data_IF_171704903590
#
_entry.id   IF_171704903590
#
_cell.length_a   1.000
_cell.length_b   1.000
_cell.length_c   1.000
_cell.angle_alpha   90.00
_cell.angle_beta   90.00
_cell.angle_gamma   90.00
#
_symmetry.space_group_name_H-M   'P 1'
#
loop_
_entity.id
_entity.type
_entity.pdbx_description
1 polymer ?
#
# COMPACT_ATOMS: atom_id res chain seq x y z
N UNK A 1 -22.65 25.15 -2.93
CA UNK A 1 -23.40 24.80 -1.89
C UNK A 1 -24.25 23.54 -2.35
N UNK A 2 -23.85 22.55 -3.06
CA UNK A 2 -24.98 21.60 -3.46
C UNK A 2 -26.17 21.12 -2.54
N UNK A 3 -25.66 20.90 -1.91
CA UNK A 3 -27.14 20.76 -0.54
C UNK A 3 -28.30 21.85 -0.67
N UNK A 4 -27.58 22.96 -0.37
CA UNK A 4 -29.14 24.05 -0.43
C UNK A 4 -29.38 23.69 -2.09
N UNK A 5 -28.83 23.71 -3.05
CA UNK A 5 -29.56 23.57 -4.39
C UNK A 5 -30.41 22.40 -4.54
N UNK A 6 -29.64 20.96 -4.02
CA UNK A 6 -30.72 19.62 -3.82
C UNK A 6 -31.58 19.62 -2.71
N UNK A 7 -31.71 20.52 -1.82
CA UNK A 7 -32.70 20.83 -0.94
C UNK A 7 -33.79 21.52 -1.84
N UNK A 8 -33.57 22.35 -2.15
CA UNK A 8 -34.35 23.63 -2.95
C UNK A 8 -35.03 22.58 -4.18
N UNK A 9 -34.52 22.16 -4.98
CA UNK A 9 -35.13 21.51 -5.92
C UNK A 9 -35.99 19.89 -5.18
N UNK A 10 -35.66 19.19 -4.68
CA UNK A 10 -36.72 18.53 -3.94
C UNK A 10 -37.68 18.66 -2.91
N UNK A 11 -37.27 19.92 -2.42
CA UNK A 11 -38.77 20.50 -1.01
C UNK A 11 -39.74 20.86 -1.76
N UNK A 12 -39.72 21.65 -2.87
CA UNK A 12 -40.31 22.50 -3.25
C UNK A 12 -41.44 21.72 -4.26
N UNK A 13 -41.21 19.97 -5.10
CA UNK A 13 -41.71 19.48 -5.75
C UNK A 13 -42.58 18.57 -5.10
N UNK A 14 -43.41 18.97 -4.18
CA UNK A 14 -44.96 18.28 -3.19
C UNK A 14 -45.82 18.75 -3.95
N UNK A 15 -45.75 19.65 -4.74
CA UNK A 15 -47.03 19.91 -5.60
C UNK A 15 -47.92 19.13 -6.83
N UNK A 16 -49.28 18.91 -6.96
CA UNK A 16 -49.78 17.87 -7.65
C UNK A 16 -49.93 18.46 -8.72
N UNK A 17 -49.05 19.12 -9.60
CA UNK A 17 -49.00 19.44 -10.34
C UNK A 17 -47.37 19.05 -11.36
N UNK A 18 -47.51 18.37 -12.40
CA UNK A 18 -47.08 18.06 -13.72
C UNK A 18 -44.99 18.31 -13.29
N UNK A 19 -44.27 17.91 -13.44
CA UNK A 19 -42.85 17.92 -13.18
C UNK A 19 -42.09 19.64 -13.90
N UNK A 20 -42.34 20.97 -12.99
CA UNK A 20 -41.86 21.74 -13.03
C UNK A 20 -40.56 22.05 -12.58
N UNK A 21 -39.94 21.53 -12.99
CA UNK A 21 -38.45 21.85 -12.91
C UNK A 21 -37.52 23.22 -12.44
N UNK A 22 -37.74 22.80 -10.98
CA UNK A 22 -37.55 24.72 -11.03
C UNK A 22 -36.56 25.36 -10.84
N UNK A 23 -35.09 24.23 -11.29
CA UNK A 23 -34.07 25.16 -11.93
C UNK A 23 -33.68 23.80 -12.91
N UNK A 24 -32.76 24.06 -13.79
CA UNK A 24 -32.19 23.47 -14.64
C UNK A 24 -30.43 23.47 -14.61
N UNK A 25 -29.60 22.77 -13.61
CA UNK A 25 -28.48 22.71 -13.62
C UNK A 25 -27.80 22.95 -14.79
N UNK A 26 -26.45 24.00 -14.78
CA UNK A 26 -25.74 24.09 -15.64
C UNK A 26 -24.88 22.82 -15.73
N UNK A 27 -24.72 22.60 -16.89
CA UNK A 27 -23.75 20.93 -17.34
C UNK A 27 -22.48 21.05 -16.68
N UNK A 28 -22.08 21.95 -15.99
CA UNK A 28 -20.08 22.05 -15.83
C UNK A 28 -21.23 21.56 -14.04
N UNK A 29 -22.12 21.73 -13.72
CA UNK A 29 -22.95 21.51 -12.10
C UNK A 29 -23.09 19.81 -12.48
N UNK A 30 -23.72 19.40 -13.54
CA UNK A 30 -23.75 18.44 -13.55
C UNK A 30 -22.76 17.01 -13.70
N UNK A 31 -21.48 17.33 -14.09
CA UNK A 31 -20.32 16.91 -14.45
C UNK A 31 -19.18 17.06 -12.83
N UNK A 32 -19.69 18.15 -12.52
CA UNK A 32 -18.88 18.26 -11.21
C UNK A 32 -19.67 17.21 -10.06
N UNK A 33 -21.46 16.90 -10.45
CA UNK A 33 -21.62 15.74 -9.51
C UNK A 33 -21.09 14.56 -9.81
N UNK A 34 -21.17 14.41 -11.34
CA UNK A 34 -21.15 13.12 -11.62
C UNK A 34 -19.39 12.86 -11.65
N UNK A 35 -18.64 13.75 -11.41
CA UNK A 35 -17.04 13.44 -11.01
C UNK A 35 -17.07 13.21 -9.56
N UNK A 36 -17.71 13.83 -8.79
CA UNK A 36 -17.90 13.50 -7.09
C UNK A 36 -18.45 12.47 -6.84
N UNK A 37 -19.14 11.77 -7.36
CA UNK A 37 -19.79 10.30 -7.62
C UNK A 37 -18.91 9.90 -8.24
N UNK A 38 -18.63 9.50 -9.31
CA UNK A 38 -17.21 8.84 -9.66
C UNK A 38 -15.91 8.65 -8.74
N UNK A 39 -15.53 10.00 -7.77
CA UNK A 39 -14.83 9.59 -7.32
C UNK A 39 -15.20 8.86 -5.36
N UNK A 40 -16.30 8.70 -5.04
CA UNK A 40 -16.88 8.43 -3.89
C UNK A 40 -17.14 6.62 -3.82
N UNK A 41 -17.71 6.55 -5.40
CA UNK A 41 -18.25 5.39 -5.67
C UNK A 41 -17.47 4.37 -6.35
N UNK A 42 -16.61 4.72 -6.91
CA UNK A 42 -15.17 4.49 -7.57
C UNK A 42 -13.99 4.72 -7.25
N UNK A 43 -13.29 4.73 -5.66
CA UNK A 43 -12.04 5.52 -5.61
C UNK A 43 -11.13 4.68 -6.16
N UNK A 44 -9.88 5.57 -6.66
CA UNK A 44 -8.88 4.84 -7.56
C UNK A 44 -8.02 3.82 -6.60
N UNK A 45 -7.64 2.49 -7.31
CA UNK A 45 -7.30 1.62 -6.81
C UNK A 45 -6.14 1.42 -6.68
N UNK A 46 -5.20 0.83 -5.70
CA UNK A 46 -3.63 1.06 -5.29
C UNK A 46 -3.24 0.11 -6.65
N UNK A 47 -3.65 -0.97 -7.09
CA UNK A 47 -2.97 -1.97 -7.90
C UNK A 47 -3.05 -1.14 -9.25
N UNK A 48 -4.14 -0.27 -9.49
CA UNK A 48 -3.99 0.48 -10.96
C UNK A 48 -2.98 1.59 -10.81
N UNK A 49 -2.45 2.14 -9.85
CA UNK A 49 -1.61 3.04 -9.32
C UNK A 49 0.06 2.87 -9.74
N UNK A 50 -0.18 1.20 -9.18
CA UNK A 50 1.56 0.85 -9.53
C UNK A 50 1.49 -0.49 -10.30
N UNK A 51 2.96 -0.41 -11.01
CA UNK A 51 2.91 -1.43 -11.44
C UNK A 51 3.27 -2.84 -10.45
N UNK A 52 2.97 -4.04 -10.91
CA UNK A 52 3.27 -5.08 -10.13
C UNK A 52 4.54 -5.28 -9.98
N UNK A 53 5.56 -5.06 -9.16
CA UNK A 53 7.34 -5.68 -8.75
C UNK A 53 7.41 -6.46 -8.69
N UNK A 54 8.51 -7.26 -8.86
CA UNK A 54 9.10 -8.43 -8.84
C UNK A 54 9.85 -8.26 -7.35
N UNK A 55 9.21 -8.75 -6.24
CA UNK A 55 9.37 -8.74 -5.06
C UNK A 55 10.91 -9.39 -4.82
N UNK A 56 11.39 -8.67 -4.24
CA UNK A 56 12.62 -9.92 -3.68
C UNK A 56 12.33 -10.83 -2.57
N UNK A 57 12.75 -11.92 -2.10
CA UNK A 57 11.77 -12.87 -1.22
C UNK A 57 13.01 -13.98 -0.69
N UNK A 58 12.90 -14.79 0.24
CA UNK A 58 14.33 -15.47 0.47
C UNK A 58 13.12 -16.65 0.67
N UNK A 59 14.09 -17.67 1.91
CA UNK A 59 13.16 -18.52 2.52
C UNK A 59 13.54 -18.76 3.94
N UNK A 60 12.39 -19.00 4.92
CA UNK A 60 12.90 -18.91 6.13
C UNK A 60 14.32 -19.79 6.52
N UNK A 61 14.35 -21.05 6.26
CA UNK A 61 15.39 -22.10 6.35
C UNK A 61 16.81 -21.52 5.43
N UNK A 62 16.96 -20.67 4.62
CA UNK A 62 17.52 -20.17 4.16
C UNK A 62 19.05 -19.33 5.17
N UNK A 63 20.21 -19.59 4.98
CA UNK A 63 20.86 -18.85 5.76
C UNK A 63 21.08 -17.32 5.26
N UNK A 64 21.36 -16.24 6.30
CA UNK A 64 21.41 -15.14 6.40
C UNK A 64 22.39 -14.23 5.25
N UNK A 65 23.28 -14.96 4.97
CA UNK A 65 24.20 -14.43 3.19
C UNK A 65 22.89 -14.20 2.43
N UNK A 66 22.01 -15.38 2.25
CA UNK A 66 21.14 -15.46 0.80
C UNK A 66 19.81 -14.10 1.00
N UNK A 67 20.03 -13.75 2.04
CA UNK A 67 19.31 -11.84 1.92
C UNK A 67 20.46 -11.15 1.69
N UNK A 68 21.69 -10.97 2.26
CA UNK A 68 22.54 -10.18 1.70
C UNK A 68 22.82 -10.30 0.30
N UNK A 69 22.84 -11.01 -0.39
CA UNK A 69 22.86 -10.93 -1.51
C UNK A 69 21.84 -10.81 -2.26
N UNK A 70 20.65 -10.96 -1.93
CA UNK A 70 19.11 -10.05 -2.92
C UNK A 70 19.19 -9.19 -2.54
N UNK A 71 20.01 -8.09 -1.18
CA UNK A 71 19.57 -6.72 -0.73
C UNK A 71 20.81 -6.22 -2.26
N UNK A 72 21.72 -6.76 -2.38
CA UNK A 72 22.47 -6.22 -3.22
C UNK A 72 22.55 -6.65 -4.58
N UNK A 73 21.59 -7.64 -4.96
CA UNK A 73 21.01 -8.01 -6.29
C UNK A 73 20.09 -6.70 -6.85
N UNK A 74 18.82 -6.58 -5.72
CA UNK A 74 17.53 -6.11 -5.79
C UNK A 74 17.76 -4.56 -5.97
N UNK A 75 18.49 -4.65 -4.89
CA UNK A 75 18.30 -2.84 -4.78
C UNK A 75 17.16 -2.80 -3.94
N UNK A 76 16.70 -3.76 -3.08
CA UNK A 76 15.38 -3.56 -2.82
C UNK A 76 15.83 -3.18 -0.93
N UNK A 77 14.98 -2.98 -0.21
CA UNK A 77 15.45 -2.09 1.20
C UNK A 77 14.73 -3.15 1.83
N UNK A 78 13.70 -4.22 1.57
CA UNK A 78 13.17 -5.11 2.44
C UNK A 78 12.41 -6.41 1.48
N UNK A 79 13.28 -7.52 1.64
CA UNK A 79 13.22 -8.95 1.51
C UNK A 79 11.68 -9.77 2.10
N UNK A 80 10.23 -10.19 1.15
CA UNK A 80 9.51 -11.22 1.84
C UNK A 80 10.33 -12.13 2.32
N UNK A 81 9.98 -12.61 3.33
CA UNK A 81 10.31 -13.69 3.62
C UNK A 81 9.30 -14.96 3.97
N UNK A 82 9.58 -16.30 3.13
CA UNK A 82 8.53 -17.16 2.87
C UNK A 82 8.84 -18.73 3.91
N UNK A 83 8.23 -19.56 4.29
CA UNK A 83 8.23 -20.56 4.98
C UNK A 83 6.83 -21.42 4.48
N UNK A 84 7.15 -22.85 4.03
CA UNK A 84 6.52 -23.56 3.34
C UNK A 84 5.35 -22.98 2.20
N UNK A 85 5.76 -22.23 1.63
CA UNK A 85 5.04 -20.93 0.24
C UNK A 85 4.32 -20.31 1.13
N UNK A 86 4.04 -19.85 2.69
CA UNK A 86 3.51 -19.28 2.98
C UNK A 86 4.50 -17.64 3.25
N UNK A 87 3.70 -16.94 3.58
CA UNK A 87 4.45 -15.54 3.77
C UNK A 87 4.74 -15.24 5.39
N UNK A 88 5.86 -15.43 6.25
CA UNK A 88 5.91 -15.56 7.25
C UNK A 88 6.61 -14.24 7.99
N UNK A 89 7.20 -13.22 7.25
CA UNK A 89 7.57 -11.99 7.69
C UNK A 89 8.40 -11.23 6.73
N UNK A 90 8.83 -10.29 6.99
CA UNK A 90 9.97 -9.56 6.31
C UNK A 90 11.11 -9.10 7.14
N UNK A 91 12.16 -8.97 5.98
CA UNK A 91 13.73 -8.54 6.46
C UNK A 91 14.13 -7.51 5.76
N UNK A 92 13.95 -6.36 6.37
CA UNK A 92 14.60 -4.91 5.73
C UNK A 92 16.18 -5.09 5.50
N UNK A 93 17.00 -4.30 5.42
CA UNK A 93 17.98 -3.97 5.05
C UNK A 93 18.98 -3.43 6.29
N UNK A 94 18.41 -2.62 7.12
CA UNK A 94 18.64 -1.86 8.28
C UNK A 94 18.82 -2.95 9.16
N UNK A 95 17.46 -3.86 9.58
CA UNK A 95 17.25 -4.40 10.58
C UNK A 95 18.46 -5.64 10.15
N UNK A 96 18.90 -6.06 9.27
CA UNK A 96 20.07 -6.92 9.00
C UNK A 96 21.25 -6.27 9.73
N UNK A 97 21.51 -4.95 9.10
CA UNK A 97 22.47 -4.22 9.40
C UNK A 97 22.79 -4.39 10.45
N UNK A 98 21.33 -4.07 11.67
CA UNK A 98 21.98 -3.90 13.33
C UNK A 98 21.81 -5.41 13.84
N UNK A 99 21.32 -6.41 13.30
CA UNK A 99 21.65 -7.52 13.79
C UNK A 99 23.67 -8.09 13.41
N UNK A 100 23.59 -7.86 12.10
CA UNK A 100 25.21 -7.98 11.99
C UNK A 100 25.95 -6.86 12.86
N UNK A 101 25.58 -5.74 13.15
CA UNK A 101 26.85 -4.76 14.03
C UNK A 101 26.92 -5.49 15.26
N UNK A 102 25.45 -5.72 15.79
CA UNK A 102 25.20 -6.31 16.93
C UNK A 102 26.22 -7.75 17.87
N UNK A 103 26.35 -8.31 16.49
CA UNK A 103 27.00 -9.56 16.64
C UNK A 103 28.19 -9.64 15.99
N UNK A 104 28.61 -8.10 15.89
CA UNK A 104 30.08 -8.07 15.34
C UNK A 104 30.95 -7.34 16.41
N UNK A 105 29.75 -6.63 17.16
CA UNK A 105 30.21 -6.03 18.44
C UNK A 105 30.14 -6.79 19.96
N UNK A 106 29.91 -7.85 19.83
CA UNK A 106 30.02 -8.85 20.89
C UNK A 106 31.19 -9.70 20.52
N UNK A 107 32.06 -9.08 19.59
CA UNK A 107 33.32 -10.24 19.30
C UNK A 107 32.92 -11.38 18.43
N UNK A 108 31.47 -11.49 18.36
CA UNK A 108 31.15 -12.86 16.91
C UNK A 108 31.70 -12.68 15.84
N UNK A 109 32.06 -14.25 15.32
CA UNK A 109 32.48 -13.97 13.52
C UNK A 109 31.26 -14.21 12.62
N UNK A 110 31.27 -12.76 12.50
CA UNK A 110 30.10 -12.35 11.37
C UNK A 110 30.16 -13.16 10.05
N UNK A 111 31.06 -14.06 9.54
CA UNK A 111 31.09 -14.59 8.56
C UNK A 111 30.12 -16.14 8.70
N UNK A 112 30.09 -16.63 9.69
CA UNK A 112 29.60 -18.12 10.73
C UNK A 112 28.24 -17.46 10.68
N UNK A 113 27.98 -16.45 11.56
CA UNK A 113 27.22 -15.85 11.65
C UNK A 113 25.45 -15.83 10.82
N UNK A 114 26.46 -15.08 9.10
CA UNK A 114 25.82 -15.09 8.27
C UNK A 114 25.72 -16.62 6.94
N UNK A 115 26.20 -17.45 7.28
CA UNK A 115 25.75 -18.77 6.80
C UNK A 115 25.33 -19.93 7.70
N UNK A 116 25.24 -19.29 8.96
CA UNK A 116 24.71 -20.66 9.98
C UNK A 116 23.39 -20.48 10.32
N UNK A 117 22.86 -18.90 10.38
CA UNK A 117 21.75 -18.17 11.12
C UNK A 117 20.69 -18.30 9.91
N UNK A 118 19.66 -19.09 10.08
CA UNK A 118 18.34 -18.76 8.82
C UNK A 118 17.69 -17.61 8.96
N UNK A 119 17.29 -17.09 7.45
CA UNK A 119 16.54 -15.85 7.44
C UNK A 119 15.10 -16.01 8.59
N UNK A 120 14.90 -16.73 8.80
CA UNK A 120 13.64 -16.92 9.80
C UNK A 120 14.05 -16.45 11.15
N UNK A 121 15.06 -17.06 11.57
CA UNK A 121 16.01 -16.37 12.68
C UNK A 121 15.72 -14.68 13.11
N UNK A 122 16.08 -14.18 12.33
CA UNK A 122 15.74 -12.74 12.52
C UNK A 122 14.72 -11.59 12.11
N UNK A 123 13.64 -12.50 11.53
CA UNK A 123 12.31 -12.12 11.38
C UNK A 123 11.49 -12.22 12.81
N UNK A 124 10.88 -10.73 13.33
CA UNK A 124 10.81 -10.19 14.29
C UNK A 124 9.05 -9.78 14.68
N UNK A 125 8.25 -9.90 15.59
CA UNK A 125 6.98 -9.15 15.41
C UNK A 125 7.15 -7.79 15.80
N UNK A 126 8.05 -7.03 16.24
CA UNK A 126 8.48 -5.84 16.36
C UNK A 126 8.75 -5.34 15.03
N UNK A 127 9.42 -6.06 13.63
CA UNK A 127 9.77 -5.66 12.30
C UNK A 127 8.67 -5.51 11.71
N UNK A 128 7.51 -6.77 11.93
CA UNK A 128 6.49 -7.00 11.59
C UNK A 128 5.41 -6.14 11.61
N UNK A 129 5.23 -5.22 13.07
CA UNK A 129 4.47 -4.34 13.34
C UNK A 129 4.77 -2.77 12.38
N UNK A 130 5.69 -2.89 11.72
CA UNK A 130 6.08 -1.81 11.04
C UNK A 130 5.72 -1.93 9.46
N UNK A 131 4.98 -2.95 9.12
CA UNK A 131 4.36 -3.41 7.65
C UNK A 131 3.21 -3.31 7.66
N UNK A 132 2.27 -3.35 6.94
CA UNK A 132 0.81 -3.26 6.90
C UNK A 132 0.35 -4.22 5.85
N UNK A 133 -0.50 -5.33 5.99
CA UNK A 133 -1.03 -6.08 5.10
C UNK A 133 -2.49 -5.66 4.54
N UNK A 134 -2.77 -5.34 3.27
CA UNK A 134 -4.01 -4.74 2.51
C UNK A 134 -4.26 -5.87 1.19
N UNK A 135 -5.69 -5.71 1.37
CA UNK A 135 -5.98 -6.86 -0.21
C UNK A 135 -5.39 -5.75 -1.31
N UNK A 136 -6.01 -6.39 -2.23
CA UNK A 136 -5.44 -5.76 -4.11
C UNK A 136 -6.63 -5.20 -4.29
N UNK A 137 -7.75 -4.46 -3.43
CA UNK A 137 -8.43 -3.96 -3.97
C UNK A 137 -8.62 -2.36 -3.03
N UNK A 138 -7.55 -2.60 -2.14
CA UNK A 138 -7.42 -1.22 -1.26
C UNK A 138 -7.16 -0.45 -2.31
N UNK A 139 -7.67 1.00 -1.29
CA UNK A 139 -7.85 2.06 -2.48
C UNK A 139 -6.42 2.75 -2.03
N UNK A 140 -6.10 3.73 -3.00
CA UNK A 140 -4.92 4.92 -2.71
C UNK A 140 -4.67 5.49 -1.54
N UNK A 141 -6.17 5.92 -1.25
CA UNK A 141 -6.16 6.78 0.06
C UNK A 141 -6.11 5.68 1.23
N UNK A 142 -6.80 4.77 1.42
CA UNK A 142 -6.43 3.60 2.45
C UNK A 142 -4.97 3.53 2.79
N UNK A 143 -3.99 3.64 1.81
CA UNK A 143 -2.91 3.69 1.92
C UNK A 143 -1.80 4.80 2.35
N UNK A 144 -2.44 6.06 1.84
CA UNK A 144 -2.02 7.22 2.10
C UNK A 144 -2.33 7.40 3.54
N UNK A 145 -3.41 6.94 4.17
CA UNK A 145 -4.11 6.90 5.74
C UNK A 145 -3.40 6.00 6.58
N UNK A 146 -2.95 5.16 6.10
CA UNK A 146 -2.04 3.69 6.65
C UNK A 146 -0.77 4.43 6.97
N UNK A 147 -0.08 4.86 6.23
CA UNK A 147 1.05 5.76 6.57
C UNK A 147 1.11 6.93 7.35
N UNK A 148 -0.10 7.65 7.07
CA UNK A 148 -0.30 8.84 8.50
C UNK A 148 -0.39 8.36 9.21
N UNK A 149 -1.14 7.47 9.92
CA UNK A 149 -1.69 6.35 10.92
C UNK A 149 -0.49 6.30 11.68
N UNK A 150 0.55 5.82 10.84
CA UNK A 150 1.74 5.14 11.71
C UNK A 150 3.15 5.40 10.86
N UNK A 151 3.48 6.70 11.46
CA UNK A 151 4.61 7.16 10.83
C UNK A 151 5.63 6.18 11.00
N UNK A 152 6.27 5.04 11.55
CA UNK A 152 7.19 4.25 11.71
C UNK A 152 6.78 3.27 10.90
N UNK A 153 5.80 3.41 10.23
CA UNK A 153 5.08 2.32 8.67
C UNK A 153 6.36 2.13 8.11
N UNK A 154 6.90 1.21 7.57
CA UNK A 154 7.88 1.13 6.54
C UNK A 154 7.30 0.60 4.94
N UNK A 155 6.30 -0.13 4.84
CA UNK A 155 5.56 -0.58 3.85
C UNK A 155 4.50 -1.07 3.48
N UNK A 156 3.50 -0.86 2.61
CA UNK A 156 2.29 -1.52 3.05
C UNK A 156 2.68 -2.78 2.09
N UNK A 157 2.21 -4.12 2.36
CA UNK A 157 2.12 -5.73 1.47
C UNK A 157 0.73 -5.59 0.66
N UNK A 158 0.85 -5.55 -0.39
CA UNK A 158 -0.53 -6.31 -0.73
C UNK A 158 -0.65 -7.61 -0.89
N UNK A 159 -1.33 -8.39 -0.29
CA UNK A 159 -2.21 -9.62 -0.89
C UNK A 159 -3.34 -10.24 -1.55
N UNK A 160 -3.44 -11.06 -1.70
CA UNK A 160 -5.22 -11.26 -2.23
C UNK A 160 -6.27 -10.60 -1.46
N UNK A 161 -5.94 -10.89 -0.18
CA UNK A 161 -7.40 -10.41 0.79
C UNK A 161 -6.53 -9.41 2.12
N UNK A 162 -5.18 -9.35 1.76
CA UNK A 162 -5.20 -8.54 3.22
C UNK A 162 -4.67 -9.36 4.17
N UNK A 163 -4.21 -10.70 4.48
CA UNK A 163 -4.54 -11.11 5.35
C UNK A 163 -2.75 -12.14 5.38
N UNK A 164 -2.53 -12.77 6.50
CA UNK A 164 -1.17 -12.92 6.82
C UNK A 164 -0.95 -14.33 6.46
N UNK A 165 0.20 -14.72 5.83
CA UNK A 165 0.38 -16.16 5.36
C UNK A 165 -0.37 -16.04 3.48
N UNK A 166 -0.72 -15.06 3.38
CA UNK A 166 -1.06 -15.10 1.79
C UNK A 166 0.87 -14.71 0.97
N UNK A 167 0.59 -15.44 -0.86
CA UNK A 167 1.04 -15.03 -1.00
C UNK A 167 1.47 -13.48 -1.39
N UNK A 168 2.95 -12.00 -1.13
CA UNK A 168 2.59 -10.67 -1.48
C UNK A 168 2.70 -10.53 -2.79
N UNK A 169 2.09 -9.76 -3.20
CA UNK A 169 1.37 -9.79 -4.67
C UNK A 169 3.05 -8.27 -5.27
N UNK A 170 2.21 -7.83 -4.45
CA UNK A 170 3.30 -6.24 -4.53
C UNK A 170 3.59 -5.64 -2.72
N UNK A 171 4.85 -4.61 -2.86
CA UNK A 171 5.26 -3.85 -1.98
C UNK A 171 5.16 -2.54 -2.26
N UNK A 172 4.45 -1.73 -1.65
CA UNK A 172 4.58 -0.28 -1.89
C UNK A 172 4.98 0.41 -0.49
N UNK A 173 5.95 1.19 -0.28
CA UNK A 173 6.58 2.73 -0.15
C UNK A 173 6.64 3.47 0.29
N UNK A 174 6.84 4.61 0.98
CA UNK A 174 6.94 6.09 0.65
C UNK A 174 7.69 6.69 -0.89
N UNK A 175 8.54 5.70 -1.11
CA UNK A 175 9.23 6.02 -2.34
C UNK A 175 8.26 5.79 -3.69
N UNK A 176 7.46 5.00 -3.44
CA UNK A 176 6.05 4.90 -4.80
C UNK A 176 5.28 6.01 -4.71
N UNK A 177 5.03 7.19 -3.66
CA UNK A 177 4.00 8.46 -3.80
C UNK A 177 4.42 9.62 -4.90
N UNK A 178 5.28 9.63 -5.29
CA UNK A 178 5.41 10.09 -6.37
C UNK A 178 4.86 9.83 -7.76
N UNK A 179 4.77 8.34 -7.56
CA UNK A 179 4.27 7.88 -8.99
C UNK A 179 2.59 7.49 -8.98
N UNK A 180 2.45 7.50 -7.73
CA UNK A 180 0.97 7.60 -6.91
C UNK A 180 0.02 8.68 -7.45
N UNK A 181 0.65 9.61 -6.58
CA UNK A 181 0.50 11.12 -7.32
C UNK A 181 -0.29 11.66 -8.50
N UNK A 182 1.52 11.52 -9.47
CA UNK A 182 0.90 11.50 -10.30
C UNK A 182 -0.57 10.58 -11.14
N UNK A 183 -0.59 9.42 -10.60
CA UNK A 183 -1.55 8.81 -11.23
C UNK A 183 -2.86 9.21 -11.10
N UNK A 184 -2.90 9.82 -9.81
CA UNK A 184 -4.32 10.40 -9.12
C UNK A 184 -4.50 11.46 -9.63
N UNK A 185 -3.68 12.59 -10.45
CA UNK A 185 -3.48 13.60 -11.21
C UNK A 185 -3.82 13.31 -12.53
N UNK A 186 -3.73 12.76 -13.23
CA UNK A 186 -4.82 11.73 -14.25
C UNK A 186 -6.10 11.52 -14.21
N UNK A 187 -5.93 10.72 -12.97
CA UNK A 187 -7.48 9.84 -12.42
C UNK A 187 -8.56 11.01 -12.34
N UNK A 188 -8.27 12.48 -11.44
CA UNK A 188 -8.54 13.72 -11.00
C UNK A 188 -8.79 14.36 -12.49
N UNK A 189 -8.27 14.51 -13.65
CA UNK A 189 -8.12 14.88 -14.59
C UNK A 189 -10.02 14.95 -15.35
N UNK A 190 -10.97 16.00 -15.25
CA UNK A 190 -11.69 15.80 -16.01
C UNK A 190 -11.63 15.80 -17.78
N UNK A 191 -12.63 14.56 -17.85
CA UNK A 191 -13.03 14.36 -19.27
C UNK A 191 -13.15 15.50 -20.39
N UNK A 192 -12.77 16.35 -20.82
CA UNK A 192 -13.00 17.36 -22.05
C UNK A 192 -13.84 17.23 -22.89
#
# INVERSE_FOLDING_TARGET
DYGKLRNAVVHRATGTEAEVFIANPCDNVVENIAFIEKQLCHPPRLMDAIKIKKIASVFADKPLITAVNAFAETWQKSLIVYDHGKMVGTINSYGLYAEIAAHASDGGDVNKFLRETPCGAIVREEILSRYRLVAEDTTVFDVFKAFEEKKDLLAVIVTEHGVQGEKALTIVTPADFPRINRYLETYNVKPF
#
